data_IF_264939387187
#
_entry.id   IF_264939387187
#
_cell.length_a   1.000
_cell.length_b   1.000
_cell.length_c   1.000
_cell.angle_alpha   90.00
_cell.angle_beta   90.00
_cell.angle_gamma   90.00
#
_symmetry.space_group_name_H-M   'P 1'
#
loop_
_entity.id
_entity.type
_entity.pdbx_description
1 polymer ?
#
# COMPACT_ATOMS: atom_id res chain seq x y z
N UNK A 1 -1.88 -39.60 15.34
CA UNK A 1 -0.22 -39.07 15.13
C UNK A 1 -0.28 -39.94 13.86
N UNK A 2 -0.91 -41.04 13.02
CA UNK A 2 -0.52 -42.04 12.63
C UNK A 2 -1.51 -41.83 11.13
N UNK A 3 -2.00 -40.48 11.58
CA UNK A 3 -2.37 -39.91 9.96
C UNK A 3 -1.66 -39.13 9.47
N UNK A 4 -0.90 -38.70 9.65
CA UNK A 4 0.37 -37.74 9.05
C UNK A 4 1.43 -38.17 8.52
N UNK A 5 1.27 -37.80 7.60
CA UNK A 5 2.00 -37.91 5.73
C UNK A 5 3.00 -37.84 6.18
N UNK A 6 3.61 -36.88 6.98
CA UNK A 6 5.04 -36.17 7.05
C UNK A 6 5.93 -37.34 8.09
N UNK A 7 5.33 -37.36 9.65
CA UNK A 7 5.65 -38.20 10.83
C UNK A 7 5.76 -39.68 10.18
N UNK A 8 5.06 -40.37 9.53
CA UNK A 8 5.16 -41.60 8.39
C UNK A 8 6.33 -41.70 7.81
N UNK A 9 6.76 -40.47 7.38
CA UNK A 9 8.20 -40.04 6.30
C UNK A 9 9.22 -40.32 7.24
N UNK A 10 9.44 -40.14 8.68
CA UNK A 10 10.78 -40.13 9.50
C UNK A 10 11.18 -41.44 10.14
N UNK A 11 12.08 -41.45 9.91
CA UNK A 11 12.78 -42.81 10.87
C UNK A 11 11.96 -43.44 11.89
N UNK A 12 11.92 -44.91 12.00
CA UNK A 12 10.58 -45.57 12.90
C UNK A 12 11.45 -45.39 14.17
N UNK A 13 12.79 -45.29 14.44
CA UNK A 13 13.57 -44.93 16.15
C UNK A 13 12.80 -43.57 16.46
N UNK A 14 12.52 -42.48 15.36
CA UNK A 14 11.66 -40.88 15.97
C UNK A 14 10.07 -41.53 15.89
N UNK A 15 9.79 -42.03 15.20
CA UNK A 15 7.88 -42.34 14.81
C UNK A 15 7.88 -42.54 16.78
N UNK A 16 8.91 -43.66 17.03
CA UNK A 16 8.79 -44.45 17.94
C UNK A 16 8.90 -43.50 19.29
N UNK A 17 10.01 -42.57 19.73
CA UNK A 17 10.07 -41.67 20.23
C UNK A 17 8.95 -40.51 20.13
N UNK A 18 8.38 -39.98 19.22
CA UNK A 18 7.30 -39.12 19.29
C UNK A 18 6.14 -39.90 20.19
N UNK A 19 5.59 -41.06 19.47
CA UNK A 19 4.59 -41.72 20.24
C UNK A 19 4.83 -41.75 21.76
N UNK A 20 5.92 -41.73 22.43
CA UNK A 20 5.77 -42.35 23.53
C UNK A 20 6.20 -40.51 24.27
N UNK A 21 6.79 -40.08 24.05
CA UNK A 21 7.19 -38.50 24.70
C UNK A 21 6.10 -37.61 24.12
N UNK A 22 5.66 -37.69 22.70
CA UNK A 22 5.15 -36.30 22.32
C UNK A 22 5.67 -35.69 21.50
N UNK A 23 5.55 -34.63 20.88
CA UNK A 23 5.84 -33.40 20.70
C UNK A 23 5.29 -31.98 21.64
N UNK A 24 6.33 -31.00 21.84
CA UNK A 24 6.01 -30.26 22.37
C UNK A 24 5.29 -28.99 21.17
N UNK A 25 5.83 -28.79 20.12
CA UNK A 25 5.32 -28.14 18.87
C UNK A 25 4.88 -28.42 18.03
N UNK A 26 3.44 -28.00 17.65
CA UNK A 26 2.51 -29.11 16.20
C UNK A 26 3.48 -28.85 15.31
N UNK A 27 4.24 -27.86 14.43
CA UNK A 27 5.29 -27.55 13.66
C UNK A 27 6.71 -27.13 14.14
N UNK A 28 7.98 -27.23 14.08
CA UNK A 28 9.04 -27.58 13.58
C UNK A 28 9.92 -26.42 12.53
N UNK A 29 9.69 -26.61 11.58
CA UNK A 29 10.57 -26.63 10.20
C UNK A 29 9.84 -25.61 9.21
N UNK A 30 9.87 -24.28 8.90
CA UNK A 30 8.99 -23.32 8.23
C UNK A 30 10.08 -22.71 7.36
N UNK A 31 10.52 -22.49 6.40
CA UNK A 31 11.20 -21.78 5.65
C UNK A 31 10.76 -20.39 4.89
N UNK A 32 10.59 -19.35 5.70
CA UNK A 32 10.00 -18.10 5.01
C UNK A 32 11.09 -17.21 4.53
N UNK A 33 10.39 -16.25 3.30
CA UNK A 33 11.30 -15.65 2.72
C UNK A 33 11.88 -14.66 3.52
N UNK A 34 13.67 -14.23 3.28
CA UNK A 34 14.06 -13.31 4.22
C UNK A 34 14.89 -12.06 3.78
N UNK A 35 14.09 -11.41 3.35
CA UNK A 35 14.28 -9.61 3.14
C UNK A 35 15.60 -9.34 3.30
N UNK A 36 15.43 -7.98 4.29
CA UNK A 36 16.56 -7.32 4.83
C UNK A 36 17.34 -7.90 5.90
N UNK A 37 16.87 -9.14 6.93
CA UNK A 37 17.63 -9.88 7.66
C UNK A 37 18.79 -10.35 6.61
N UNK A 38 18.80 -10.82 5.20
CA UNK A 38 19.35 -11.83 4.46
C UNK A 38 21.01 -10.49 3.97
N UNK A 39 20.63 -9.20 4.11
CA UNK A 39 21.33 -8.28 3.77
C UNK A 39 22.41 -8.29 4.73
N UNK A 40 21.92 -7.91 5.94
CA UNK A 40 22.54 -8.35 7.72
C UNK A 40 23.05 -9.35 7.69
N UNK A 41 22.63 -10.49 7.65
CA UNK A 41 23.53 -11.22 7.71
C UNK A 41 24.57 -11.83 6.66
N UNK A 42 24.25 -10.95 5.57
CA UNK A 42 24.96 -11.08 3.98
C UNK A 42 25.13 -12.63 3.89
N UNK A 43 23.91 -13.08 3.28
CA UNK A 43 23.23 -14.27 2.77
C UNK A 43 22.47 -14.15 2.04
N UNK A 44 22.32 -15.11 0.70
CA UNK A 44 21.12 -15.23 0.07
C UNK A 44 19.57 -15.54 0.91
N UNK A 45 18.74 -14.66 -0.07
CA UNK A 45 17.33 -15.20 0.60
C UNK A 45 16.75 -16.66 0.95
N UNK A 46 16.58 -17.01 2.07
CA UNK A 46 16.31 -18.27 2.57
C UNK A 46 16.91 -19.76 1.69
N UNK A 47 16.37 -20.21 1.01
CA UNK A 47 16.83 -21.20 0.24
C UNK A 47 16.99 -20.84 -1.46
N UNK A 48 17.09 -19.63 -1.72
CA UNK A 48 16.66 -19.18 -2.95
C UNK A 48 18.34 -19.13 -3.53
N UNK A 49 17.78 -19.06 -5.39
CA UNK A 49 19.62 -18.98 -5.72
C UNK A 49 19.39 -17.08 -5.30
N UNK A 50 20.82 -16.76 -5.91
CA UNK A 50 21.16 -15.42 -5.71
C UNK A 50 20.27 -15.02 -7.07
N UNK A 51 19.32 -13.31 -6.69
CA UNK A 51 19.13 -12.98 -7.72
C UNK A 51 20.33 -12.38 -8.60
N UNK A 52 20.93 -11.36 -8.15
CA UNK A 52 22.26 -10.95 -9.21
C UNK A 52 23.25 -11.31 -8.47
N UNK A 53 24.52 -11.00 -9.29
CA UNK A 53 26.02 -10.84 -8.41
C UNK A 53 26.53 -9.69 -7.93
N UNK A 54 25.47 -8.59 -8.25
CA UNK A 54 25.62 -7.04 -8.05
C UNK A 54 24.45 -6.48 -8.09
N UNK A 55 24.49 -5.34 -7.43
CA UNK A 55 23.18 -4.25 -7.81
C UNK A 55 24.11 -2.73 -7.97
N UNK A 56 22.99 -1.86 -8.29
CA UNK A 56 23.63 -0.45 -8.09
C UNK A 56 22.41 0.65 -7.42
N UNK A 57 23.46 0.97 -6.21
CA UNK A 57 22.85 1.97 -5.26
C UNK A 57 23.41 3.00 -5.66
N UNK A 58 22.03 4.00 -5.79
CA UNK A 58 22.15 5.40 -5.40
C UNK A 58 21.79 5.78 -4.15
N UNK A 59 22.86 6.62 -3.56
CA UNK A 59 22.80 7.19 -2.42
C UNK A 59 22.72 8.67 -2.34
N UNK A 60 21.75 9.35 -2.12
CA UNK A 60 21.80 10.69 -1.64
C UNK A 60 23.14 11.37 -0.77
N UNK A 61 23.81 12.32 -1.59
CA UNK A 61 24.70 12.42 -0.56
C UNK A 61 24.69 14.01 0.01
N UNK A 62 25.54 14.41 1.08
CA UNK A 62 25.71 15.33 2.12
C UNK A 62 25.05 16.47 1.96
N UNK A 63 25.06 16.86 0.34
CA UNK A 63 24.67 18.26 -0.46
C UNK A 63 22.99 18.67 -0.97
N UNK A 64 22.80 17.10 -0.58
CA UNK A 64 20.90 17.43 -0.86
C UNK A 64 20.79 17.51 -2.22
N UNK A 65 21.81 17.46 -3.07
CA UNK A 65 21.20 17.70 -4.67
C UNK A 65 21.97 16.87 -5.64
N UNK A 66 23.14 16.08 -5.09
CA UNK A 66 24.12 15.48 -6.57
C UNK A 66 23.84 13.77 -5.10
N UNK A 67 23.49 12.73 -6.07
CA UNK A 67 23.69 11.52 -6.15
C UNK A 67 24.90 10.64 -6.32
N UNK A 68 25.24 9.16 -5.56
CA UNK A 68 26.11 8.85 -5.53
C UNK A 68 26.13 7.64 -5.89
N UNK A 69 26.23 6.64 -7.49
CA UNK A 69 26.34 5.49 -7.96
C UNK A 69 27.11 4.41 -7.33
N UNK A 70 26.74 3.58 -6.92
CA UNK A 70 28.15 3.16 -6.75
C UNK A 70 27.49 0.98 -6.55
N UNK A 71 28.49 0.17 -7.51
CA UNK A 71 28.01 -1.36 -7.53
C UNK A 71 28.43 -2.17 -6.09
N UNK A 72 27.03 -2.82 -6.20
CA UNK A 72 27.45 -3.33 -4.59
C UNK A 72 27.45 -4.81 -5.10
N UNK A 73 28.26 -5.57 -4.57
CA UNK A 73 28.48 -7.16 -4.80
C UNK A 73 28.15 -7.74 -3.73
N UNK A 74 27.11 -8.97 -4.05
CA UNK A 74 26.46 -9.86 -3.41
C UNK A 74 28.08 -10.89 -2.62
N UNK A 75 27.50 -10.73 -1.18
CA UNK A 75 28.88 -10.90 -0.23
C UNK A 75 29.40 -11.57 -0.62
N UNK A 76 29.18 -13.09 -1.06
CA UNK A 76 29.62 -13.83 -1.76
C UNK A 76 30.77 -13.91 -2.48
N UNK A 77 30.15 -13.17 -3.55
CA UNK A 77 30.89 -13.15 -4.70
C UNK A 77 32.09 -12.18 -4.54
N UNK A 78 31.86 -11.29 -3.64
CA UNK A 78 33.10 -9.90 -3.63
C UNK A 78 34.14 -11.16 -2.76
N UNK A 79 32.97 -11.55 -1.91
CA UNK A 79 34.61 -12.06 -0.98
C UNK A 79 35.18 -13.58 -1.70
N UNK A 80 34.52 -14.31 -2.64
CA UNK A 80 35.51 -15.41 -3.13
C UNK A 80 35.98 -14.55 -4.44
N UNK A 81 35.29 -14.05 -5.23
CA UNK A 81 35.94 -13.81 -7.06
C UNK A 81 36.53 -12.00 -6.86
N UNK A 82 35.56 -11.65 -5.89
CA UNK A 82 36.18 -10.11 -5.76
C UNK A 82 35.43 -9.00 -6.54
N UNK A 83 35.19 -9.35 -7.71
CA UNK A 83 34.59 -8.87 -8.88
C UNK A 83 33.38 -9.55 -9.26
N UNK A 84 32.14 -9.43 -10.75
CA UNK A 84 31.36 -9.99 -11.01
C UNK A 84 31.64 -10.01 -12.70
N UNK A 85 32.80 -9.97 -12.92
CA UNK A 85 32.76 -9.80 -14.71
C UNK A 85 33.27 -11.41 -14.80
N UNK A 86 34.79 -12.18 -14.32
CA UNK A 86 34.83 -13.40 -14.61
C UNK A 86 34.42 -14.63 -13.68
N UNK A 87 33.20 -14.71 -13.46
CA UNK A 87 32.49 -15.45 -13.07
C UNK A 87 32.19 -16.68 -13.28
N UNK A 88 33.11 -18.10 -12.39
CA UNK A 88 32.47 -19.13 -13.44
C UNK A 88 31.47 -19.89 -13.76
N UNK A 89 30.73 -20.70 -14.86
CA UNK A 89 29.44 -20.65 -15.39
C UNK A 89 28.57 -21.47 -14.21
N UNK A 90 29.67 -22.49 -12.89
CA UNK A 90 28.61 -22.77 -11.81
C UNK A 90 27.73 -21.84 -10.88
N UNK A 91 28.41 -19.98 -11.32
CA UNK A 91 27.60 -19.18 -10.61
C UNK A 91 26.62 -18.77 -11.03
N UNK A 92 25.15 -19.13 -11.69
CA UNK A 92 23.99 -18.92 -11.90
C UNK A 92 23.33 -17.94 -10.99
N UNK A 93 22.87 -16.86 -11.77
CA UNK A 93 22.10 -16.43 -11.45
C UNK A 93 20.38 -16.94 -11.00
N UNK A 94 18.89 -16.44 -10.52
CA UNK A 94 17.79 -16.99 -10.55
C UNK A 94 16.79 -17.05 -12.02
N UNK A 95 17.64 -16.07 -12.54
CA UNK A 95 16.90 -16.08 -13.99
C UNK A 95 17.71 -17.25 -15.24
N UNK A 96 18.83 -17.61 -14.86
CA UNK A 96 19.28 -18.16 -15.53
C UNK A 96 19.19 -20.04 -15.09
N UNK A 97 18.61 -20.19 -14.25
CA UNK A 97 18.31 -21.59 -13.72
C UNK A 97 16.89 -21.93 -14.57
N UNK A 98 17.07 -23.76 -14.65
CA UNK A 98 15.80 -24.36 -15.18
C UNK A 98 15.13 -24.12 -14.37
N UNK A 99 13.76 -23.95 -14.78
CA UNK A 99 12.59 -23.68 -13.61
C UNK A 99 11.92 -25.51 -13.29
N UNK A 100 12.07 -26.06 -14.07
CA UNK A 100 12.03 -27.77 -13.58
C UNK A 100 13.03 -27.87 -12.63
N UNK A 101 14.04 -28.02 -12.73
CA UNK A 101 15.31 -28.47 -11.84
C UNK A 101 14.84 -27.62 -10.54
N UNK A 102 14.22 -26.37 -10.29
CA UNK A 102 14.31 -25.30 -9.26
C UNK A 102 12.90 -25.86 -8.91
N UNK A 103 12.08 -26.58 -9.19
CA UNK A 103 10.80 -27.07 -8.72
C UNK A 103 11.25 -28.42 -8.31
N UNK A 104 12.64 -29.14 -8.66
CA UNK A 104 12.81 -30.54 -7.94
C UNK A 104 13.81 -29.89 -6.87
N UNK A 105 14.73 -29.04 -7.03
CA UNK A 105 15.49 -28.64 -5.78
C UNK A 105 14.24 -28.22 -4.51
N UNK A 106 13.50 -27.50 -4.44
CA UNK A 106 12.53 -27.08 -3.30
C UNK A 106 11.53 -28.38 -2.84
N UNK A 107 11.22 -29.75 -3.67
CA UNK A 107 11.07 -30.69 -3.61
C UNK A 107 11.86 -31.59 -2.29
N UNK A 108 12.86 -31.65 -2.87
CA UNK A 108 14.30 -32.43 -2.04
C UNK A 108 13.92 -31.69 -1.12
N UNK A 109 14.22 -30.35 -0.33
CA UNK A 109 14.39 -29.60 0.73
C UNK A 109 12.54 -29.91 1.46
N UNK A 110 11.84 -29.42 0.62
CA UNK A 110 10.29 -30.22 1.19
C UNK A 110 9.70 -31.18 2.25
N UNK A 111 10.50 -32.25 1.44
CA UNK A 111 10.40 -33.42 2.14
C UNK A 111 11.25 -33.38 3.79
N UNK A 112 11.57 -32.38 4.12
CA UNK A 112 12.23 -32.50 5.77
C UNK A 112 11.56 -31.19 6.18
N UNK A 113 10.65 -30.47 5.44
CA UNK A 113 10.00 -29.25 6.22
C UNK A 113 8.64 -29.58 6.32
N UNK A 114 8.23 -29.91 7.63
CA UNK A 114 6.94 -30.26 8.00
C UNK A 114 5.57 -28.54 7.83
N UNK A 115 6.51 -27.71 7.82
CA UNK A 115 5.46 -26.80 7.02
C UNK A 115 5.41 -26.55 6.10
N UNK A 116 5.70 -25.45 5.17
CA UNK A 116 5.98 -24.96 3.59
C UNK A 116 7.45 -24.39 3.73
N UNK A 117 7.38 -24.04 2.59
CA UNK A 117 8.77 -22.96 2.26
C UNK A 117 7.72 -22.56 0.91
N UNK A 118 8.32 -20.59 1.37
CA UNK A 118 8.38 -19.27 0.66
C UNK A 118 9.35 -19.27 -0.47
N UNK A 119 8.95 -19.73 -1.59
CA UNK A 119 10.30 -19.85 -2.73
C UNK A 119 9.40 -19.29 -3.85
N UNK A 120 10.58 -18.46 -4.56
CA UNK A 120 10.03 -17.83 -5.89
C UNK A 120 10.94 -18.58 -6.92
N UNK A 121 10.03 -18.90 -8.26
CA UNK A 121 10.61 -19.11 -9.16
C UNK A 121 10.48 -17.77 -10.45
N UNK A 122 11.84 -17.40 -10.73
CA UNK A 122 11.87 -16.66 -11.47
C UNK A 122 11.59 -16.72 -12.97
N UNK A 123 10.90 -16.17 -13.62
CA UNK A 123 10.50 -16.54 -15.51
C UNK A 123 10.58 -15.55 -15.87
N UNK A 124 10.97 -15.88 -17.24
CA UNK A 124 10.88 -14.57 -18.39
C UNK A 124 9.91 -14.05 -18.88
N UNK A 125 9.67 -12.87 -19.51
CA UNK A 125 8.47 -12.36 -19.43
C UNK A 125 7.73 -12.96 -20.77
N UNK A 126 8.57 -13.93 -22.05
CA UNK A 126 8.14 -13.89 -22.97
C UNK A 126 7.43 -15.70 -22.70
N UNK A 127 7.52 -16.12 -21.37
CA UNK A 127 7.12 -17.52 -20.64
C UNK A 127 5.29 -17.73 -21.25
N UNK A 128 4.99 -18.86 -21.64
CA UNK A 128 3.92 -19.18 -22.09
C UNK A 128 3.07 -19.46 -20.92
N UNK A 129 2.01 -19.13 -21.19
CA UNK A 129 0.88 -19.53 -20.31
C UNK A 129 0.77 -21.59 -19.44
N UNK A 130 0.86 -22.30 -20.68
CA UNK A 130 0.98 -23.10 -20.89
C UNK A 130 2.37 -24.33 -19.89
N UNK A 131 3.35 -23.39 -19.87
CA UNK A 131 5.06 -23.60 -19.34
C UNK A 131 4.61 -23.17 -17.88
N UNK A 132 4.15 -22.00 -17.72
CA UNK A 132 3.40 -21.23 -16.22
C UNK A 132 2.43 -22.54 -15.76
N UNK A 133 1.08 -23.43 -16.42
CA UNK A 133 0.73 -24.09 -15.56
C UNK A 133 1.06 -25.59 -15.44
N UNK A 134 1.87 -25.78 -16.14
CA UNK A 134 2.99 -27.26 -15.78
C UNK A 134 4.19 -27.29 -14.78
N UNK A 135 4.81 -26.06 -14.21
CA UNK A 135 5.66 -26.25 -13.54
C UNK A 135 4.45 -26.24 -11.93
N UNK A 136 3.34 -25.67 -12.14
CA UNK A 136 2.52 -26.19 -10.96
C UNK A 136 2.05 -27.10 -11.09
N UNK A 137 1.89 -27.79 -12.01
CA UNK A 137 1.46 -29.79 -11.86
C UNK A 137 2.78 -30.10 -11.32
N UNK A 138 4.24 -30.01 -12.02
CA UNK A 138 5.73 -30.65 -11.77
C UNK A 138 5.58 -30.52 -10.17
N UNK A 139 5.47 -29.36 -9.65
CA UNK A 139 5.22 -28.59 -8.32
C UNK A 139 4.31 -29.46 -7.30
N UNK A 140 3.23 -29.92 -7.84
CA UNK A 140 2.19 -30.87 -7.29
C UNK A 140 2.64 -32.21 -7.26
N UNK A 141 3.62 -32.59 -8.28
CA UNK A 141 3.84 -33.96 -8.55
C UNK A 141 5.54 -33.72 -7.24
N UNK A 142 6.08 -33.22 -7.42
CA UNK A 142 6.98 -33.07 -6.64
C UNK A 142 6.91 -33.28 -5.12
N UNK A 143 5.58 -33.21 -5.17
CA UNK A 143 5.32 -33.18 -3.44
C UNK A 143 5.30 -31.73 -2.77
N UNK A 144 4.76 -30.71 -3.25
CA UNK A 144 5.41 -29.19 -2.60
C UNK A 144 4.19 -28.77 -1.99
N UNK A 145 3.67 -28.55 -0.91
CA UNK A 145 2.80 -28.12 -0.22
C UNK A 145 2.74 -25.68 -0.79
N UNK A 146 3.53 -25.77 -1.79
CA UNK A 146 3.26 -24.34 -2.45
C UNK A 146 4.43 -23.75 -3.17
N UNK A 147 3.97 -23.12 -4.05
CA UNK A 147 5.36 -22.73 -5.11
C UNK A 147 4.58 -21.46 -5.42
N UNK A 148 5.60 -19.96 -5.75
CA UNK A 148 5.18 -19.29 -6.21
C UNK A 148 5.74 -19.18 -7.23
N UNK A 149 5.76 -18.32 -8.67
CA UNK A 149 5.93 -18.06 -9.67
C UNK A 149 6.22 -16.48 -10.13
N UNK A 150 7.31 -15.80 -10.39
CA UNK A 150 7.08 -14.35 -10.60
C UNK A 150 7.66 -14.31 -12.10
N UNK A 151 6.88 -13.79 -13.31
CA UNK A 151 6.67 -13.97 -14.61
C UNK A 151 7.45 -12.64 -14.57
N UNK A 152 8.63 -12.26 -14.90
CA UNK A 152 9.30 -11.03 -15.28
C UNK A 152 8.15 -9.75 -16.30
N UNK A 153 8.44 -8.62 -15.42
CA UNK A 153 7.29 -7.80 -16.19
C UNK A 153 6.12 -7.23 -15.32
N UNK A 154 5.60 -8.67 -14.38
CA UNK A 154 4.14 -8.56 -14.49
C UNK A 154 4.09 -8.00 -12.55
N UNK A 155 4.97 -7.11 -12.38
CA UNK A 155 5.13 -6.62 -11.16
C UNK A 155 5.89 -5.73 -11.57
N UNK A 156 5.80 -4.14 -11.06
CA UNK A 156 6.54 -3.02 -11.19
C UNK A 156 7.89 -3.17 -10.32
N UNK A 157 8.46 -2.64 -10.30
CA UNK A 157 10.08 -2.38 -9.04
C UNK A 157 10.51 -3.15 -8.10
N UNK A 158 10.28 -4.49 -8.78
CA UNK A 158 11.25 -5.50 -8.22
C UNK A 158 12.77 -5.63 -8.73
N UNK A 159 13.70 -5.31 -7.97
CA UNK A 159 15.22 -4.89 -8.31
C UNK A 159 15.27 -5.10 -9.86
N UNK A 160 16.35 -3.41 -9.79
CA UNK A 160 17.28 -3.48 -10.97
C UNK A 160 18.32 -3.89 -11.57
N UNK A 161 17.97 -5.01 -12.25
CA UNK A 161 19.69 -5.16 -12.66
C UNK A 161 20.21 -4.61 -13.92
N UNK A 162 21.82 -4.11 -13.65
CA UNK A 162 22.52 -3.66 -14.71
C UNK A 162 21.98 -4.81 -16.40
N UNK A 163 21.26 -4.36 -17.09
CA UNK A 163 20.95 -5.11 -18.24
C UNK A 163 19.29 -5.07 -18.99
N UNK A 164 19.05 -4.74 -17.96
CA UNK A 164 17.49 -3.74 -18.28
C UNK A 164 17.81 -2.46 -18.05
N UNK A 165 18.94 -1.57 -17.69
CA UNK A 165 19.27 -0.33 -18.25
C UNK A 165 19.57 0.02 -19.92
N UNK A 166 19.94 -0.93 -20.05
CA UNK A 166 20.64 -0.55 -21.35
C UNK A 166 19.12 -0.92 -22.66
N UNK A 167 18.21 -1.27 -22.66
CA UNK A 167 16.85 -1.23 -23.22
C UNK A 167 16.07 -0.13 -23.11
N UNK A 168 16.23 0.58 -22.52
CA UNK A 168 15.52 2.27 -22.36
C UNK A 168 15.91 3.26 -22.57
N UNK A 169 17.27 3.33 -23.39
CA UNK A 169 17.22 4.80 -24.17
C UNK A 169 16.92 4.24 -25.88
N UNK A 170 15.59 4.45 -25.88
CA UNK A 170 15.68 5.06 -27.54
C UNK A 170 14.72 6.09 -26.41
N UNK A 171 15.39 7.38 -27.08
CA UNK A 171 15.32 8.95 -26.85
C UNK A 171 13.37 9.50 -27.23
N UNK A 172 12.59 9.55 -26.42
CA UNK A 172 11.67 10.48 -26.97
C UNK A 172 11.33 11.08 -25.78
N UNK A 173 11.03 13.06 -26.01
CA UNK A 173 11.75 14.33 -25.28
C UNK A 173 10.24 14.43 -24.49
N UNK A 174 10.45 15.20 -23.40
CA UNK A 174 9.03 15.18 -22.42
C UNK A 174 7.80 15.58 -23.75
N UNK A 175 6.69 15.31 -22.97
CA UNK A 175 5.46 15.53 -22.36
C UNK A 175 4.52 14.90 -22.28
N UNK A 176 4.79 13.94 -20.62
CA UNK A 176 3.78 12.97 -20.49
C UNK A 176 1.87 13.17 -20.38
N UNK A 177 1.05 12.64 -21.20
CA UNK A 177 0.01 13.08 -20.79
C UNK A 177 -0.65 12.88 -19.51
N UNK A 178 -1.15 13.87 -18.75
CA UNK A 178 -1.59 13.60 -17.71
C UNK A 178 -2.31 12.34 -16.89
N UNK A 179 -3.36 11.54 -17.80
CA UNK A 179 -3.27 9.84 -17.86
C UNK A 179 -2.91 9.44 -18.87
N UNK A 180 -1.92 7.88 -18.46
CA UNK A 180 -1.98 7.02 -19.43
C UNK A 180 -2.29 6.17 -19.42
N UNK A 181 -3.21 5.01 -20.58
CA UNK A 181 -3.48 3.47 -20.76
C UNK A 181 -2.48 2.78 -20.30
N UNK A 182 -2.50 2.12 -19.27
CA UNK A 182 -1.37 1.11 -18.92
C UNK A 182 -1.36 -0.50 -19.90
N UNK A 183 -0.06 -1.13 -19.95
CA UNK A 183 0.06 -2.07 -20.42
C UNK A 183 -1.42 -3.32 -19.90
N UNK A 184 -1.65 -3.20 -18.80
CA UNK A 184 -2.64 -4.25 -18.01
C UNK A 184 -4.06 -3.48 -18.88
N UNK A 185 -4.46 -2.66 -19.57
CA UNK A 185 -5.88 -1.89 -20.45
C UNK A 185 -6.04 -1.02 -19.06
N UNK A 186 -5.71 -0.49 -18.11
CA UNK A 186 -6.67 0.40 -17.08
C UNK A 186 -5.96 1.98 -17.25
N UNK A 187 -6.94 2.51 -16.81
CA UNK A 187 -5.96 4.05 -16.74
C UNK A 187 -5.37 3.98 -15.33
N UNK A 188 -4.15 4.64 -15.67
CA UNK A 188 -3.03 4.85 -14.56
C UNK A 188 -3.23 6.36 -14.16
N UNK A 189 -3.23 6.98 -13.05
CA UNK A 189 -3.70 8.11 -12.99
C UNK A 189 -2.31 8.81 -13.13
N UNK A 190 -2.15 9.60 -12.73
CA UNK A 190 -1.59 11.18 -13.19
C UNK A 190 0.18 10.65 -12.26
N UNK A 191 1.54 11.07 -12.13
CA UNK A 191 2.32 11.07 -11.71
C UNK A 191 2.06 12.15 -10.86
N UNK A 192 2.31 11.61 -9.43
CA UNK A 192 2.53 12.89 -8.51
C UNK A 192 3.63 13.71 -8.47
N UNK A 193 3.68 15.15 -8.74
CA UNK A 193 4.99 15.98 -8.55
C UNK A 193 5.70 15.46 -6.63
N UNK A 194 7.45 16.19 -7.41
CA UNK A 194 8.08 16.14 -6.12
C UNK A 194 6.89 17.41 -4.67
N UNK A 195 7.04 18.33 -5.80
CA UNK A 195 6.44 19.41 -5.13
C UNK A 195 5.14 20.18 -5.76
N UNK A 196 4.26 20.33 -4.38
CA UNK A 196 2.99 21.06 -5.02
C UNK A 196 2.43 22.21 -4.01
N UNK A 197 2.01 23.19 -5.61
CA UNK A 197 1.43 24.62 -5.02
C UNK A 197 -0.24 24.03 -4.57
N UNK A 198 -0.41 24.61 -3.03
CA UNK A 198 -1.97 24.37 -2.59
C UNK A 198 -2.12 25.56 -1.50
N UNK A 199 -3.93 25.36 -1.00
CA UNK A 199 -3.88 26.04 0.33
C UNK A 199 -4.60 25.21 1.07
N UNK A 200 -4.34 25.72 2.45
CA UNK A 200 -5.42 24.79 3.44
C UNK A 200 -6.72 25.85 4.19
N UNK A 201 -7.59 25.15 4.24
CA UNK A 201 -8.78 25.68 4.67
C UNK A 201 -9.20 25.42 5.67
N UNK A 202 -9.47 26.64 6.86
CA UNK A 202 -10.16 25.47 8.17
C UNK A 202 -11.89 25.74 7.94
N UNK A 203 -12.02 24.66 8.64
CA UNK A 203 -13.59 24.49 8.58
C UNK A 203 -14.23 24.52 10.06
N UNK A 204 -15.22 24.61 10.39
CA UNK A 204 -15.38 23.85 11.75
C UNK A 204 -16.86 22.69 11.30
N UNK A 205 -16.70 21.56 12.04
CA UNK A 205 -18.20 20.72 11.50
C UNK A 205 -18.10 20.24 13.35
N UNK A 206 -19.54 19.44 12.76
CA UNK A 206 -19.89 18.99 14.25
C UNK A 206 -18.98 17.77 14.61
N UNK A 207 -17.92 17.10 14.40
CA UNK A 207 -16.63 16.27 14.62
C UNK A 207 -15.64 16.87 15.07
N UNK A 208 -15.69 18.60 14.76
CA UNK A 208 -14.28 19.62 15.23
C UNK A 208 -14.01 19.68 13.93
N UNK A 209 -13.09 20.54 14.47
CA UNK A 209 -12.10 21.55 12.91
C UNK A 209 -11.46 20.74 12.38
N UNK A 210 -12.07 20.88 11.59
CA UNK A 210 -11.28 20.17 10.09
C UNK A 210 -10.41 20.87 9.20
N UNK A 211 -9.31 20.68 8.92
CA UNK A 211 -8.23 21.51 7.62
C UNK A 211 -7.98 20.75 6.69
N UNK A 212 -8.69 21.74 5.67
CA UNK A 212 -8.82 20.81 3.98
C UNK A 212 -7.25 21.15 3.31
N UNK A 213 -6.97 20.84 3.30
CA UNK A 213 -5.66 21.05 2.04
C UNK A 213 -5.91 20.41 1.03
N UNK A 214 -5.74 21.65 -0.04
CA UNK A 214 -5.90 21.14 -2.05
C UNK A 214 -4.73 21.70 -2.88
N UNK A 215 -4.10 20.17 -2.89
CA UNK A 215 -2.95 20.96 -3.89
C UNK A 215 -2.99 20.82 -5.29
N UNK A 216 -2.10 21.46 -6.39
CA UNK A 216 -2.66 21.57 -7.42
C UNK A 216 -0.84 21.41 -8.46
N UNK A 217 -1.48 20.53 -9.76
CA UNK A 217 0.16 20.56 -10.62
C UNK A 217 -0.32 21.92 -11.87
N UNK A 218 0.63 21.71 -11.97
CA UNK A 218 0.94 22.01 -13.68
C UNK A 218 -0.51 22.08 -14.32
N UNK A 219 -1.04 20.78 -14.42
CA UNK A 219 -2.56 20.52 -14.66
C UNK A 219 -3.84 20.25 -13.79
N UNK A 220 -3.67 21.35 -13.19
CA UNK A 220 -5.13 21.16 -11.85
C UNK A 220 -5.02 20.48 -10.47
N UNK A 221 -6.12 20.55 -10.02
CA UNK A 221 -6.14 20.25 -8.40
C UNK A 221 -5.67 18.65 -8.65
N UNK A 222 -4.51 18.40 -7.87
CA UNK A 222 -4.16 16.96 -8.05
C UNK A 222 -4.04 16.31 -6.78
N UNK A 223 -4.53 16.67 -5.52
CA UNK A 223 -4.59 16.19 -4.64
C UNK A 223 -5.01 16.94 -2.97
N UNK A 224 -6.24 16.43 -1.85
CA UNK A 224 -6.54 16.53 -0.84
C UNK A 224 -5.92 16.09 -0.02
N UNK A 225 -6.32 16.81 0.97
CA UNK A 225 -5.56 15.98 2.29
C UNK A 225 -6.54 16.87 3.33
N UNK A 226 -7.20 15.76 4.36
CA UNK A 226 -7.66 16.69 5.40
C UNK A 226 -7.66 16.04 6.82
N UNK A 227 -7.83 16.88 7.72
CA UNK A 227 -7.05 16.38 8.99
C UNK A 227 -7.91 17.20 10.32
N UNK A 228 -8.93 16.10 10.95
CA UNK A 228 -10.00 16.19 11.67
C UNK A 228 -9.51 16.35 13.14
N UNK A 229 -9.47 16.51 14.23
CA UNK A 229 -9.61 16.04 15.78
C UNK A 229 -8.07 15.72 15.76
N UNK A 230 -7.98 14.64 16.76
CA UNK A 230 -6.44 14.20 16.92
C UNK A 230 -6.02 13.00 16.36
N UNK A 231 -5.12 12.81 16.12
CA UNK A 231 -4.76 11.47 15.04
C UNK A 231 -5.65 9.66 15.47
N UNK A 232 -6.38 8.93 15.11
CA UNK A 232 -6.83 7.51 15.62
C UNK A 232 -8.42 7.50 15.82
N UNK A 233 -9.04 8.80 15.86
CA UNK A 233 -10.30 8.77 15.77
C UNK A 233 -11.16 8.22 14.25
N UNK A 234 -12.43 8.27 14.74
CA UNK A 234 -13.46 7.44 13.28
C UNK A 234 -13.23 8.35 12.14
N UNK A 235 -13.91 9.61 12.89
CA UNK A 235 -13.74 11.18 11.97
C UNK A 235 -12.28 11.23 11.51
N UNK A 236 -11.55 10.90 12.03
CA UNK A 236 -10.07 11.30 11.49
C UNK A 236 -9.67 9.81 10.43
N UNK A 237 -10.06 8.96 9.99
CA UNK A 237 -9.98 7.36 9.85
C UNK A 237 -10.61 7.43 8.30
N UNK A 238 -11.76 8.05 8.54
CA UNK A 238 -13.27 8.39 7.26
C UNK A 238 -12.24 9.45 6.64
N UNK A 239 -12.06 10.35 6.99
CA UNK A 239 -11.88 11.43 6.30
C UNK A 239 -10.33 11.46 5.55
N UNK A 240 -9.34 10.44 6.39
CA UNK A 240 -8.40 9.82 5.48
C UNK A 240 -8.64 9.17 4.56
N UNK A 241 -9.32 8.14 4.39
CA UNK A 241 -10.21 7.21 3.38
C UNK A 241 -10.11 7.96 2.28
N UNK A 242 -11.49 9.01 2.52
CA UNK A 242 -12.06 9.65 1.46
C UNK A 242 -11.09 10.44 0.90
N UNK A 243 -9.99 11.37 1.69
CA UNK A 243 -9.24 12.49 0.76
C UNK A 243 -8.13 11.32 0.18
N UNK A 244 -7.76 10.08 0.18
CA UNK A 244 -6.88 9.23 -0.63
C UNK A 244 -7.37 9.37 -1.85
N UNK A 245 -9.05 8.76 -1.86
CA UNK A 245 -10.10 8.38 -2.68
C UNK A 245 -10.37 9.47 -3.89
N UNK A 246 -10.81 11.22 -3.20
CA UNK A 246 -10.47 11.69 -3.95
C UNK A 246 -9.09 12.37 -4.98
N UNK A 247 -8.01 12.30 -4.18
CA UNK A 247 -6.74 12.79 -4.38
C UNK A 247 -6.65 11.50 -5.71
N UNK A 248 -7.11 10.42 -5.46
CA UNK A 248 -6.59 9.03 -6.77
C UNK A 248 -7.70 9.82 -7.84
N UNK A 249 -9.07 9.80 -7.81
CA UNK A 249 -10.14 10.41 -8.22
C UNK A 249 -9.57 11.53 -9.23
N UNK A 250 -8.89 12.46 -8.78
CA UNK A 250 -8.87 14.35 -9.31
C UNK A 250 -7.22 13.41 -10.27
N UNK A 251 -6.65 13.03 -9.89
CA UNK A 251 -5.33 11.88 -10.61
C UNK A 251 -5.68 11.37 -11.66
N UNK A 252 -6.79 10.32 -11.80
CA UNK A 252 -7.29 9.72 -12.77
C UNK A 252 -7.97 10.44 -13.90
N UNK A 253 -8.11 12.11 -13.96
CA UNK A 253 -8.80 12.92 -14.78
C UNK A 253 -10.29 12.69 -14.36
N UNK A 254 -10.95 12.33 -12.78
CA UNK A 254 -12.07 12.96 -12.87
C UNK A 254 -12.49 14.36 -12.54
N UNK A 255 -13.18 14.84 -12.97
CA UNK A 255 -13.88 16.29 -13.52
C UNK A 255 -13.86 16.64 -11.80
N UNK A 256 -12.94 17.63 -11.30
CA UNK A 256 -13.76 18.23 -9.82
C UNK A 256 -14.94 18.37 -9.41
N UNK A 257 -15.49 18.85 -10.62
CA UNK A 257 -16.94 19.63 -9.96
C UNK A 257 -17.87 18.23 -9.53
N UNK A 258 -17.55 16.87 -10.84
CA UNK A 258 -18.20 15.63 -10.36
C UNK A 258 -18.59 15.14 -9.08
N UNK A 259 -16.77 15.63 -8.56
CA UNK A 259 -16.65 15.10 -7.09
C UNK A 259 -17.20 16.35 -6.07
N UNK A 260 -17.08 16.94 -6.46
CA UNK A 260 -18.07 18.08 -5.26
C UNK A 260 -19.37 18.06 -5.36
N UNK A 261 -19.75 17.79 -6.63
CA UNK A 261 -21.68 17.65 -6.64
C UNK A 261 -21.29 16.40 -5.93
N UNK A 262 -20.67 14.86 -5.73
CA UNK A 262 -20.78 13.98 -4.88
C UNK A 262 -20.78 13.68 -3.73
N UNK A 263 -19.76 14.87 -2.85
CA UNK A 263 -19.31 15.70 -1.85
C UNK A 263 -20.50 16.22 -0.94
N UNK A 264 -21.37 17.24 -1.70
CA UNK A 264 -21.85 18.31 -0.80
C UNK A 264 -23.17 18.12 -1.03
N UNK A 265 -24.08 18.46 0.44
CA UNK A 265 -25.10 17.74 0.82
C UNK A 265 -25.25 16.29 1.54
N UNK A 266 -24.39 15.53 1.14
CA UNK A 266 -23.76 14.51 2.40
C UNK A 266 -24.13 15.00 3.89
N UNK A 267 -25.22 14.43 4.59
CA UNK A 267 -25.68 15.01 6.05
C UNK A 267 -25.15 14.25 6.98
N UNK A 268 -24.30 14.49 8.20
CA UNK A 268 -24.16 14.14 9.43
C UNK A 268 -25.19 13.91 10.59
N UNK A 269 -24.79 13.91 12.01
CA UNK A 269 -25.76 13.76 12.19
C UNK A 269 -26.06 14.93 13.72
N UNK A 270 -24.57 15.72 13.85
CA UNK A 270 -24.00 17.59 13.90
C UNK A 270 -23.76 18.12 12.77
N UNK A 271 -25.21 18.46 12.21
CA UNK A 271 -24.89 19.82 11.21
C UNK A 271 -24.44 21.23 12.02
N UNK A 272 -23.76 22.29 11.36
CA UNK A 272 -23.02 22.97 12.48
C UNK A 272 -23.21 24.73 11.12
N UNK A 273 -23.59 25.35 11.96
CA UNK A 273 -23.26 26.95 10.84
C UNK A 273 -21.77 27.59 11.34
N UNK A 274 -21.12 28.22 9.84
CA UNK A 274 -20.12 28.33 9.71
C UNK A 274 -20.13 29.86 8.98
N UNK A 275 -19.95 30.81 9.33
CA UNK A 275 -19.52 31.92 8.43
C UNK A 275 -20.61 31.92 7.16
N UNK A 276 -22.14 32.01 7.79
CA UNK A 276 -23.20 32.17 6.96
C UNK A 276 -23.59 30.73 6.14
N UNK A 277 -22.72 29.73 6.13
CA UNK A 277 -22.96 28.51 5.48
C UNK A 277 -23.17 27.05 6.15
N UNK A 278 -24.04 26.64 6.06
CA UNK A 278 -24.84 25.38 6.77
C UNK A 278 -23.75 24.32 6.68
N UNK A 279 -22.63 23.75 7.33
CA UNK A 279 -21.76 22.19 6.89
C UNK A 279 -22.63 21.18 7.65
N UNK A 280 -23.00 20.26 7.08
CA UNK A 280 -23.73 19.14 6.80
C UNK A 280 -23.17 18.06 7.60
N UNK A 281 -21.97 17.78 7.29
CA UNK A 281 -20.74 17.22 7.25
C UNK A 281 -19.12 16.78 7.15
N UNK A 282 -18.29 16.05 7.72
CA UNK A 282 -16.98 16.34 7.20
C UNK A 282 -16.96 15.86 5.38
N UNK A 283 -17.37 15.14 4.92
CA UNK A 283 -17.88 15.37 3.60
C UNK A 283 -17.96 16.58 2.49
N UNK A 284 -19.62 16.96 3.06
CA UNK A 284 -19.84 17.91 2.94
C UNK A 284 -18.31 19.36 2.94
N UNK A 285 -18.52 19.12 4.31
CA UNK A 285 -17.13 20.49 4.26
C UNK A 285 -16.35 20.37 3.16
N UNK A 286 -15.63 18.59 2.91
CA UNK A 286 -14.19 19.07 1.63
C UNK A 286 -15.14 19.59 0.33
N UNK A 287 -16.19 19.31 0.05
CA UNK A 287 -17.16 19.20 -1.37
C UNK A 287 -16.85 21.05 -1.49
N UNK A 288 -17.23 21.48 0.02
CA UNK A 288 -17.30 23.01 -0.04
C UNK A 288 -15.79 23.45 -0.07
N UNK A 289 -14.96 22.90 0.66
CA UNK A 289 -13.90 23.67 0.60
C UNK A 289 -13.30 23.67 -1.09
N UNK A 290 -13.83 22.30 -1.99
CA UNK A 290 -13.21 22.32 -3.30
C UNK A 290 -13.99 23.29 -3.77
N UNK A 291 -15.05 23.42 -4.04
CA UNK A 291 -15.81 24.40 -4.60
C UNK A 291 -15.61 25.92 -4.45
N UNK A 292 -15.45 26.20 -3.15
CA UNK A 292 -14.56 27.78 -3.19
C UNK A 292 -13.23 28.08 -3.65
N UNK A 293 -12.37 26.54 -3.66
CA UNK A 293 -11.29 26.74 -4.06
C UNK A 293 -11.08 26.87 -5.93
N UNK A 294 -12.09 26.41 -6.34
CA UNK A 294 -12.23 26.59 -7.82
C UNK A 294 -13.06 27.94 -8.55
N UNK A 295 -13.83 28.45 -7.52
CA UNK A 295 -14.32 29.63 -7.29
C UNK A 295 -13.37 30.95 -7.56
N UNK A 296 -12.51 30.54 -5.98
CA UNK A 296 -11.35 31.83 -6.15
C UNK A 296 -10.52 31.75 -6.96
N UNK A 297 -10.02 30.34 -7.84
CA UNK A 297 -9.40 30.39 -8.67
C UNK A 297 -10.09 30.82 -10.16
N UNK A 298 -11.28 31.14 -10.44
CA UNK A 298 -11.78 31.73 -10.92
C UNK A 298 -12.28 33.19 -11.07
N UNK A 299 -11.62 33.94 -10.10
CA UNK A 299 -11.58 34.85 -9.87
C UNK A 299 -13.12 35.26 -9.44
N UNK A 300 -13.78 34.57 -9.34
CA UNK A 300 -15.56 34.97 -8.44
C UNK A 300 -15.07 34.87 -7.36
N UNK A 301 -16.28 35.40 -6.46
CA UNK A 301 -16.29 35.23 -5.00
C UNK A 301 -17.37 34.40 -4.86
N UNK A 302 -17.06 34.00 -3.48
CA UNK A 302 -17.87 32.76 -3.27
C UNK A 302 -19.01 33.13 -3.14
N UNK A 303 -20.36 32.91 -3.37
CA UNK A 303 -21.88 33.02 -3.12
C UNK A 303 -22.24 32.63 -1.98
N UNK A 304 -22.53 33.93 -1.36
CA UNK A 304 -22.98 34.10 -0.13
C UNK A 304 -24.48 33.38 -0.24
N UNK A 305 -24.96 32.19 0.01
CA UNK A 305 -26.30 31.79 0.02
C UNK A 305 -27.02 32.64 0.86
N UNK A 306 -28.28 33.03 0.50
CA UNK A 306 -29.01 33.65 0.93
C UNK A 306 -30.40 32.87 1.79
N UNK A 307 -31.16 32.73 2.74
CA UNK A 307 -32.27 32.21 3.56
C UNK A 307 -33.11 31.72 2.83
N UNK A 308 -33.62 32.24 1.46
CA UNK A 308 -34.50 31.59 0.69
C UNK A 308 -34.26 30.68 0.06
N UNK A 309 -32.90 29.72 -0.71
CA UNK A 309 -32.86 28.95 -1.46
C UNK A 309 -32.85 27.64 -0.75
N UNK A 310 -33.71 27.35 0.41
CA UNK A 310 -33.56 26.27 1.36
C UNK A 310 -35.17 25.44 1.00
N UNK A 311 -35.14 23.94 0.97
CA UNK A 311 -35.91 23.19 0.57
C UNK A 311 -36.28 22.91 2.36
N UNK A 312 -38.01 23.09 2.51
CA UNK A 312 -38.37 23.15 4.04
C UNK A 312 -38.49 21.30 4.60
N UNK A 313 -37.35 21.72 5.10
CA UNK A 313 -37.41 20.08 6.13
C UNK A 313 -35.74 19.93 6.89
N UNK A 314 -36.05 21.33 7.85
CA UNK A 314 -35.30 20.89 9.14
C UNK A 314 -35.91 22.14 10.11
N UNK A 315 -37.25 21.81 10.67
CA UNK A 315 -37.38 22.76 11.07
C UNK A 315 -37.41 21.85 12.35
N UNK A 316 -36.73 22.92 13.21
CA UNK A 316 -36.84 22.59 14.99
C UNK A 316 -37.37 21.91 15.70
N UNK A 317 -36.22 20.58 16.46
CA UNK A 317 -37.00 19.72 16.92
C UNK A 317 -36.92 18.35 17.15
N UNK A 318 -35.58 17.72 16.72
CA UNK A 318 -34.99 16.51 17.56
C UNK A 318 -33.76 16.58 18.20
N UNK A 319 -33.57 16.28 19.30
CA UNK A 319 -32.58 15.55 19.97
C UNK A 319 -31.93 14.87 19.50
N UNK A 320 -30.27 15.38 18.91
CA UNK A 320 -29.35 14.11 18.75
C UNK A 320 -28.99 13.20 19.23
N UNK A 321 -29.95 11.90 19.97
CA UNK A 321 -29.32 10.67 20.66
C UNK A 321 -28.30 10.28 19.86
N UNK A 322 -27.59 10.56 19.58
CA UNK A 322 -26.14 9.63 19.21
C UNK A 322 -24.68 10.51 19.19
N UNK A 323 -24.86 11.57 20.22
CA UNK A 323 -22.99 11.38 20.04
C UNK A 323 -22.31 10.70 20.50
N UNK A 324 -21.79 10.29 19.58
CA UNK A 324 -20.33 9.14 19.54
C UNK A 324 -19.45 9.42 20.13
N UNK A 325 -19.26 10.63 19.94
CA UNK A 325 -17.49 11.64 19.91
C UNK A 325 -17.83 13.26 20.94
N UNK A 326 -16.96 12.92 21.75
CA UNK A 326 -16.74 14.06 22.77
C UNK A 326 -16.28 15.48 21.79
N UNK A 327 -17.54 16.63 21.88
CA UNK A 327 -17.17 17.70 21.86
C UNK A 327 -16.13 18.53 22.06
N UNK A 328 -15.15 18.51 22.90
CA UNK A 328 -14.26 19.18 23.62
C UNK A 328 -12.98 18.41 23.00
N UNK A 329 -12.94 16.82 23.28
CA UNK A 329 -11.45 16.43 23.17
C UNK A 329 -11.52 14.77 22.00
N UNK A 330 -12.65 15.25 20.97
CA UNK A 330 -12.72 14.15 19.67
C UNK A 330 -12.47 12.35 20.36
N UNK A 331 -12.45 12.34 21.64
CA UNK A 331 -12.63 11.18 22.21
C UNK A 331 -14.02 10.10 22.23
N UNK A 332 -14.12 8.69 22.51
CA UNK A 332 -15.38 8.35 22.17
C UNK A 332 -16.27 8.56 23.53
N UNK A 333 -17.40 8.87 24.05
CA UNK A 333 -18.50 8.72 24.89
C UNK A 333 -19.15 7.86 25.14
N UNK A 334 -18.82 7.73 26.49
CA UNK A 334 -20.11 6.50 27.30
C UNK A 334 -21.40 7.07 27.33
N UNK A 335 -22.26 6.14 27.38
CA UNK A 335 -23.70 6.46 27.70
C UNK A 335 -23.63 5.96 29.79
N UNK A 336 -23.72 6.49 30.24
CA UNK A 336 -23.96 6.01 31.68
C UNK A 336 -24.69 6.75 32.22
N UNK A 337 -25.60 6.62 33.10
CA UNK A 337 -26.91 7.08 34.20
C UNK A 337 -27.61 8.10 32.97
N UNK A 338 -28.61 8.24 32.07
CA UNK A 338 -28.87 9.05 31.29
C UNK A 338 -28.36 10.34 30.61
N UNK A 339 -26.74 10.00 31.14
CA UNK A 339 -25.69 11.22 30.31
C UNK A 339 -25.25 10.69 29.53
N UNK A 340 -23.65 11.72 28.46
CA UNK A 340 -22.95 11.14 27.73
C UNK A 340 -22.04 11.71 28.29
N UNK A 341 -20.78 11.15 29.14
CA UNK A 341 -19.67 10.61 29.34
C UNK A 341 -18.30 10.56 28.68
N UNK A 342 -17.29 11.28 28.57
CA UNK A 342 -16.03 11.61 27.87
C UNK A 342 -15.20 11.20 29.25
N UNK A 343 -14.77 9.71 28.96
CA UNK A 343 -14.37 9.36 29.90
C UNK A 343 -12.27 9.50 30.04
N UNK A 344 -11.95 10.58 29.20
CA UNK A 344 -10.55 11.13 28.60
C UNK A 344 -10.87 12.71 28.73
N UNK A 345 -11.46 13.58 29.44
CA UNK A 345 -11.13 14.66 29.76
C UNK A 345 -13.14 15.06 30.87
N UNK A 346 -13.89 14.05 30.99
CA UNK A 346 -14.41 14.18 31.95
C UNK A 346 -15.91 15.46 31.31
N UNK A 347 -15.99 15.38 29.93
CA UNK A 347 -17.20 16.32 29.75
C UNK A 347 -17.99 15.84 30.09
N UNK A 348 -19.40 16.07 30.13
CA UNK A 348 -20.47 15.11 30.60
C UNK A 348 -22.04 16.02 29.62
N UNK A 349 -23.04 15.41 29.53
CA UNK A 349 -24.44 16.54 28.76
C UNK A 349 -24.99 15.24 29.06
N UNK A 350 -25.90 15.67 30.05
CA UNK A 350 -27.05 15.41 30.77
C UNK A 350 -28.13 16.33 29.62
#
# INVERSE_FOLDING_TARGET
MEQSKFIQSLPQSLQKKIAEHGLRNCTLITMPPVGTGSIVAQTSSGIEPIFCTSYTRRVKQDDGESFREYKVYHPLIQRVFGDDEDLPDYVVTAHEIDPYFRVKMQGVIQKYTDSSISSTINLPEDITLETVADIYITAYKEGLKGVTVYREGSREGILQTEGQADKKEAETPAVEAPNYMGPDGFLHRRRRPAVTAGITERINTGEGKIYVTINEDEYGICEIFSTIGKAGGNAAAQSEAISRLISLALRSGVDPQEVISELKGISGPSPVWEDGELILSTPDAIGKAMERYLQRKAGKQPDTVTPEDMPPSFVEGSEPKTLTTCPECGSTVSYESSCLMCKHCGWSKC
#
